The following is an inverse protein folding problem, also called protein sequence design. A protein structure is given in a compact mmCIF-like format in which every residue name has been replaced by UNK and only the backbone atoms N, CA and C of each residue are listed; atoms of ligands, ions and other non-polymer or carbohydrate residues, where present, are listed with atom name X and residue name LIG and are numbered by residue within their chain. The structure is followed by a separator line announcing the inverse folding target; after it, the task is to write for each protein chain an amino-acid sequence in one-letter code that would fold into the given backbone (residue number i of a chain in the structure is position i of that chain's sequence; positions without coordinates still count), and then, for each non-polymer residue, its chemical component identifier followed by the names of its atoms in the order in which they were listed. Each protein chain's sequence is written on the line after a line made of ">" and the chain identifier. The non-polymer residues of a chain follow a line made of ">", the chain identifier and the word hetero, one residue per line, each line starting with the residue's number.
data_IF_459354674572
#
_entry.id   IF_459354674572
#
_cell.length_a   1.000
_cell.length_b   1.000
_cell.length_c   1.000
_cell.angle_alpha   90.00
_cell.angle_beta   90.00
_cell.angle_gamma   90.00
#
_symmetry.space_group_name_H-M   'P 1'
#
loop_
_entity.id
_entity.type
_entity.pdbx_description
1 polymer ?
#
# COMPACT_ATOMS: atom_id res chain seq x y z
N UNK A 1 -1.95 15.60 -12.09
CA UNK A 1 -1.49 16.41 -12.48
C UNK A 1 0.11 16.73 -12.67
N UNK A 2 0.58 17.75 -13.42
CA UNK A 2 1.87 17.65 -13.22
C UNK A 2 2.04 19.56 -12.25
N UNK A 3 2.70 20.03 -11.60
CA UNK A 3 3.02 21.40 -11.37
C UNK A 3 4.57 21.89 -11.61
N UNK A 4 4.36 22.92 -11.22
CA UNK A 4 6.08 23.83 -11.25
C UNK A 4 6.65 23.55 -10.15
N UNK A 5 7.47 24.31 -9.96
CA UNK A 5 7.76 24.23 -8.73
C UNK A 5 7.45 25.38 -7.92
N UNK A 6 6.50 26.32 -8.40
CA UNK A 6 5.94 27.34 -7.84
C UNK A 6 4.49 27.44 -7.80
N UNK A 7 3.82 26.15 -7.89
CA UNK A 7 2.60 25.47 -7.65
C UNK A 7 1.49 25.68 -9.09
N UNK A 8 2.39 26.20 -10.22
CA UNK A 8 1.59 26.26 -11.36
C UNK A 8 1.16 25.24 -12.40
N UNK A 9 -0.10 25.15 -12.35
CA UNK A 9 -0.40 23.95 -12.83
C UNK A 9 0.09 23.53 -14.27
N UNK A 10 0.41 22.60 -14.77
CA UNK A 10 1.17 22.17 -16.14
C UNK A 10 0.53 21.50 -17.02
N UNK A 11 -0.27 20.08 -16.39
CA UNK A 11 -0.71 19.28 -17.28
C UNK A 11 -1.50 18.38 -15.78
N UNK A 12 -3.02 17.63 -17.28
CA UNK A 12 -3.54 16.89 -15.92
C UNK A 12 -3.03 15.51 -16.67
N UNK A 13 -3.18 14.63 -15.45
CA UNK A 13 -2.61 13.00 -16.07
C UNK A 13 -3.87 12.37 -15.80
N UNK A 14 -4.09 11.42 -16.69
CA UNK A 14 -5.42 10.61 -17.06
C UNK A 14 -4.72 9.64 -16.18
N UNK A 15 -6.15 9.44 -15.22
CA UNK A 15 -6.19 7.77 -14.54
C UNK A 15 -6.51 6.54 -15.42
N UNK A 16 -6.19 5.02 -15.18
CA UNK A 16 -6.68 4.33 -16.06
C UNK A 16 -8.78 4.27 -16.03
N UNK A 17 -9.14 4.00 -17.34
CA UNK A 17 -10.83 4.32 -17.29
C UNK A 17 -11.46 3.53 -16.00
N UNK A 18 -11.20 2.74 -15.87
CA UNK A 18 -11.73 1.75 -14.46
C UNK A 18 -11.70 2.72 -12.98
N UNK A 19 -10.69 3.36 -12.87
CA UNK A 19 -9.95 4.46 -11.77
C UNK A 19 -11.28 5.49 -12.30
N UNK A 20 -11.71 6.02 -12.71
CA UNK A 20 -12.35 7.70 -13.13
C UNK A 20 -13.71 7.29 -12.52
N UNK A 21 -14.19 6.25 -12.77
CA UNK A 21 -15.59 6.22 -12.22
C UNK A 21 -15.93 5.74 -10.73
N UNK A 22 -16.22 7.13 -9.80
CA UNK A 22 -16.50 6.88 -8.20
C UNK A 22 -16.97 5.42 -7.89
N UNK A 23 -18.44 5.05 -8.84
CA UNK A 23 -19.55 3.94 -8.59
C UNK A 23 -18.11 2.66 -8.72
N UNK A 24 -16.94 2.88 -8.90
CA UNK A 24 -16.03 1.28 -9.55
C UNK A 24 -15.44 1.14 -7.96
N UNK A 25 -15.61 1.67 -6.95
CA UNK A 25 -15.50 1.87 -5.24
C UNK A 25 -16.34 1.23 -4.55
N UNK A 26 -15.93 0.60 -3.71
CA UNK A 26 -16.77 0.24 -2.42
C UNK A 26 -17.50 1.55 -1.69
N UNK A 27 -16.94 2.65 -1.47
CA UNK A 27 -17.32 3.69 -1.40
C UNK A 27 -16.30 4.74 -1.06
N UNK A 28 -16.77 6.13 -0.87
CA UNK A 28 -16.08 7.52 -1.22
C UNK A 28 -14.61 7.67 -0.18
N UNK A 29 -14.75 6.95 0.66
CA UNK A 29 -13.45 6.88 1.44
C UNK A 29 -12.75 5.68 0.87
N UNK A 30 -13.07 4.83 -0.06
CA UNK A 30 -12.18 3.82 -0.29
C UNK A 30 -11.96 3.80 -1.64
N UNK A 31 -11.67 5.23 -2.07
CA UNK A 31 -11.00 5.42 -3.52
C UNK A 31 -9.49 5.29 -3.35
N UNK A 32 -8.74 5.91 -4.11
CA UNK A 32 -7.30 5.95 -4.09
C UNK A 32 -6.45 6.52 -3.25
N UNK A 33 -5.94 5.24 -2.77
CA UNK A 33 -5.40 5.38 -1.43
C UNK A 33 -3.37 5.94 -1.10
N UNK A 34 -3.21 5.07 -2.96
CA UNK A 34 -1.73 4.88 -2.60
C UNK A 34 -0.91 5.03 -3.90
N UNK A 35 0.73 5.83 -3.84
CA UNK A 35 0.95 6.07 -5.34
C UNK A 35 2.44 5.36 -5.31
N UNK A 36 2.64 4.92 -6.33
CA UNK A 36 4.65 4.98 -6.08
C UNK A 36 4.73 4.82 -8.05
N UNK A 37 6.24 5.14 -7.53
CA UNK A 37 6.83 5.21 -9.32
C UNK A 37 7.68 4.25 -9.35
N UNK A 38 7.57 3.68 -10.41
CA UNK A 38 8.28 2.05 -10.68
C UNK A 38 9.18 2.37 -12.26
N UNK A 39 10.25 1.77 -12.31
CA UNK A 39 11.27 2.23 -13.30
C UNK A 39 11.05 1.50 -14.63
N UNK A 40 10.22 0.32 -14.53
CA UNK A 40 9.21 0.05 -16.07
C UNK A 40 7.90 0.75 -16.33
N UNK A 41 6.93 0.33 -15.43
CA UNK A 41 5.25 0.21 -15.55
C UNK A 41 4.71 1.92 -15.35
N UNK A 42 6.07 2.72 -15.08
CA UNK A 42 5.71 4.25 -14.82
C UNK A 42 5.40 4.29 -13.21
N UNK A 43 3.96 5.62 -13.04
CA UNK A 43 3.31 5.71 -12.28
C UNK A 43 2.48 4.84 -12.11
N UNK A 44 2.42 4.21 -10.82
CA UNK A 44 1.65 3.39 -10.09
C UNK A 44 0.51 3.61 -9.25
N UNK A 45 -0.67 3.05 -9.25
CA UNK A 45 -1.80 3.81 -8.34
C UNK A 45 -2.86 2.69 -7.56
N UNK A 46 -3.27 2.21 -6.40
CA UNK A 46 -4.37 1.10 -6.13
C UNK A 46 -5.58 2.05 -4.78
N UNK A 47 -6.68 1.56 -5.07
CA UNK A 47 -7.73 2.19 -4.17
C UNK A 47 -7.56 1.12 -2.73
N UNK A 48 -8.24 1.59 -1.81
CA UNK A 48 -8.25 1.19 -0.48
C UNK A 48 -8.20 -0.40 -0.18
N UNK A 49 -9.57 -0.62 -1.48
CA UNK A 49 -10.10 -1.61 -1.56
C UNK A 49 -10.60 -2.20 -2.79
N UNK A 50 -10.46 -3.57 -2.92
CA UNK A 50 -10.58 -3.92 -4.38
C UNK A 50 -11.90 -3.41 -4.88
N UNK A 51 -11.97 -2.97 -6.25
CA UNK A 51 -13.57 -2.28 -6.64
C UNK A 51 -14.50 -3.05 -6.89
N UNK A 52 -16.02 -2.63 -6.82
CA UNK A 52 -16.68 -3.20 -7.03
C UNK A 52 -17.27 -4.45 -7.92
N UNK A 53 -16.46 -3.93 -8.93
CA UNK A 53 -16.21 -4.81 -10.43
C UNK A 53 -15.06 -5.81 -10.32
N UNK A 54 -14.35 -5.90 -9.52
CA UNK A 54 -13.23 -7.18 -9.13
C UNK A 54 -13.60 -8.03 -8.28
N UNK A 55 -12.83 -8.97 -8.15
CA UNK A 55 -12.93 -10.10 -6.97
C UNK A 55 -12.82 -9.43 -5.74
N UNK A 56 -13.89 -9.61 -4.54
CA UNK A 56 -13.77 -9.11 -3.34
C UNK A 56 -12.83 -9.91 -2.57
N UNK A 57 -12.05 -10.50 -3.09
CA UNK A 57 -11.18 -11.41 -2.17
C UNK A 57 -9.30 -10.56 -2.78
N UNK A 58 -9.21 -9.72 -3.72
CA UNK A 58 -8.30 -9.57 -4.29
C UNK A 58 -7.97 -8.24 -4.36
N UNK A 59 -6.79 -7.49 -3.77
CA UNK A 59 -6.27 -6.27 -4.05
C UNK A 59 -5.69 -6.56 -5.71
N UNK A 60 -5.43 -4.55 -5.87
CA UNK A 60 -5.13 -4.47 -7.27
C UNK A 60 -3.99 -3.73 -7.44
N UNK A 61 -3.04 -3.44 -7.90
CA UNK A 61 -2.23 -2.38 -8.61
C UNK A 61 -2.52 -2.00 -10.01
N UNK A 62 -2.52 -0.39 -10.29
CA UNK A 62 -2.55 -0.02 -11.65
C UNK A 62 -1.67 0.76 -11.82
N UNK A 63 -1.12 0.55 -12.83
CA UNK A 63 0.13 1.69 -14.09
C UNK A 63 -1.15 3.00 -14.59
N UNK A 64 -0.61 4.05 -15.13
CA UNK A 64 -1.24 4.91 -15.41
C UNK A 64 -1.22 4.80 -17.06
N UNK A 65 -0.36 3.48 -17.22
CA UNK A 65 -0.32 2.87 -18.77
C UNK A 65 -2.03 2.43 -19.19
N UNK A 66 -2.32 1.39 -18.24
CA UNK A 66 -3.85 1.03 -17.95
C UNK A 66 -3.29 -0.68 -17.61
N UNK A 67 -1.90 -1.20 -17.16
CA UNK A 67 -1.34 -2.25 -16.88
C UNK A 67 -1.86 -2.60 -15.14
N UNK A 68 -2.32 -3.62 -15.23
CA UNK A 68 -3.16 -4.15 -13.78
C UNK A 68 -2.35 -5.54 -13.20
N UNK A 69 -2.63 -5.45 -11.98
CA UNK A 69 -1.78 -6.55 -11.32
C UNK A 69 -2.96 -6.75 -10.14
N UNK A 70 -3.48 -8.12 -9.95
CA UNK A 70 -4.25 -8.31 -8.32
C UNK A 70 -3.43 -9.38 -7.34
N UNK A 71 -3.47 -9.31 -5.95
CA UNK A 71 -2.89 -10.40 -5.56
C UNK A 71 -3.62 -10.55 -4.14
N UNK A 72 -3.31 -11.51 -3.28
CA UNK A 72 -4.05 -11.71 -2.30
C UNK A 72 -4.04 -10.90 -1.12
N UNK A 73 -4.69 -10.59 -0.42
CA UNK A 73 -4.89 -9.37 0.63
C UNK A 73 -4.11 -10.53 1.73
N UNK A 74 -3.50 -9.59 2.78
CA UNK A 74 -2.94 -9.78 3.85
C UNK A 74 -4.04 -10.72 5.05
N UNK A 75 -5.47 -10.47 5.13
CA UNK A 75 -6.42 -10.96 5.61
C UNK A 75 -8.12 -10.61 5.02
N UNK A 76 -9.11 -10.92 5.33
CA UNK A 76 -10.36 -10.90 5.26
C UNK A 76 -10.67 -9.16 5.34
N UNK A 77 -10.10 -8.01 5.94
CA UNK A 77 -10.09 -6.84 6.03
C UNK A 77 -8.87 -6.31 5.81
N UNK A 78 -8.58 -6.44 4.54
CA UNK A 78 -7.35 -5.88 4.23
C UNK A 78 -7.30 -4.65 3.61
N UNK A 79 -6.72 -3.84 3.96
CA UNK A 79 -7.06 -2.12 2.77
C UNK A 79 -5.59 -1.61 3.02
N UNK A 80 -5.18 -1.49 1.41
CA UNK A 80 -3.90 -1.28 0.76
C UNK A 80 -3.99 0.83 1.30
N UNK A 81 -2.93 0.98 2.32
CA UNK A 81 -2.61 2.20 2.57
C UNK A 81 -1.70 2.86 2.81
N UNK A 82 -0.73 2.23 1.17
CA UNK A 82 0.71 2.82 0.97
C UNK A 82 1.24 1.86 -0.01
N UNK A 83 2.28 2.06 -0.67
CA UNK A 83 3.11 1.77 -1.42
C UNK A 83 4.05 2.50 -1.80
N UNK A 84 5.62 2.16 -2.25
CA UNK A 84 6.37 2.65 -2.18
C UNK A 84 6.91 1.07 -3.09
N UNK A 85 8.01 1.57 -4.37
CA UNK A 85 9.11 1.22 -4.87
C UNK A 85 10.65 0.83 -4.78
N UNK A 86 10.87 -0.72 -4.75
CA UNK A 86 12.44 -1.12 -4.80
C UNK A 86 12.88 -0.56 -6.03
N UNK A 87 13.96 0.00 -5.78
CA UNK A 87 15.11 0.13 -7.32
C UNK A 87 15.26 -1.29 -8.40
N UNK A 88 14.73 -2.07 -7.87
CA UNK A 88 14.72 -3.02 -8.67
C UNK A 88 13.09 -3.81 -9.42
N UNK A 89 12.63 -2.63 -8.98
CA UNK A 89 10.89 -2.73 -9.65
C UNK A 89 9.98 -3.71 -8.45
N UNK A 90 10.42 -4.66 -7.52
CA UNK A 90 9.82 -4.66 -6.79
C UNK A 90 8.65 -3.92 -6.17
N UNK A 91 7.22 -3.84 -5.63
CA UNK A 91 6.65 -2.80 -5.55
C UNK A 91 6.30 -3.45 -3.45
N UNK A 92 6.70 -2.30 -2.50
CA UNK A 92 6.60 -2.66 -1.19
C UNK A 92 4.98 -1.89 -1.00
N UNK A 93 3.73 -2.95 -0.20
CA UNK A 93 2.81 -2.25 0.03
C UNK A 93 2.59 -2.71 1.11
N UNK A 94 1.73 -1.57 1.76
CA UNK A 94 1.62 -1.44 3.55
C UNK A 94 0.27 -1.75 3.54
N UNK A 95 -0.63 -2.74 3.85
CA UNK A 95 -1.72 -3.13 4.54
C UNK A 95 -1.96 -2.99 5.56
N UNK A 96 -3.38 -2.27 6.08
CA UNK A 96 -3.48 -2.36 7.24
C UNK A 96 -4.86 -3.64 7.37
N UNK A 97 -4.96 -4.71 8.11
CA UNK A 97 -5.98 -5.61 8.29
C UNK A 97 -6.90 -5.44 9.64
N UNK A 98 -7.75 -4.62 9.30
CA UNK A 98 -8.71 -4.19 10.73
C UNK A 98 -9.81 -4.24 10.89
N UNK A 99 -10.31 -5.78 11.34
CA UNK A 99 -11.85 -6.23 11.56
C UNK A 99 -12.62 -5.33 12.45
N UNK A 100 -12.38 -5.00 13.71
CA UNK A 100 -13.57 -4.11 14.53
C UNK A 100 -12.12 -3.35 15.79
N UNK A 101 -12.51 -2.67 16.80
CA UNK A 101 -12.27 -1.73 17.60
C UNK A 101 -11.70 -2.45 18.89
N UNK A 102 -12.31 -4.16 18.88
CA UNK A 102 -12.54 -4.83 20.10
C UNK A 102 -11.07 -6.36 19.54
N UNK A 103 -10.53 -6.32 18.29
CA UNK A 103 -9.79 -7.32 17.87
C UNK A 103 -8.25 -6.44 17.46
N UNK A 104 -7.46 -7.73 17.33
CA UNK A 104 -5.93 -6.54 17.44
C UNK A 104 -5.95 -6.39 15.93
N UNK A 105 -5.23 -5.02 15.32
CA UNK A 105 -5.28 -4.69 14.31
C UNK A 105 -3.93 -5.12 13.89
N UNK A 106 -3.71 -5.13 12.69
CA UNK A 106 -2.52 -5.66 11.90
C UNK A 106 -2.21 -4.91 10.50
N UNK A 107 -0.92 -4.05 10.28
CA UNK A 107 -0.32 -3.62 9.91
C UNK A 107 1.02 -4.80 8.66
N UNK A 108 0.42 -4.95 7.87
CA UNK A 108 1.93 -5.85 6.86
C UNK A 108 2.48 -5.21 6.11
N UNK A 109 3.57 -4.92 5.88
CA UNK A 109 4.20 -4.57 4.93
C UNK A 109 4.75 -5.82 4.30
N UNK A 110 4.42 -5.99 2.69
CA UNK A 110 4.62 -7.11 2.15
C UNK A 110 5.31 -6.65 0.48
N UNK A 111 5.76 -7.63 -0.01
CA UNK A 111 6.55 -7.34 -1.17
C UNK A 111 6.05 -7.49 -2.35
N UNK A 112 5.45 -7.11 -3.15
CA UNK A 112 4.56 -7.72 -4.55
C UNK A 112 5.78 -7.73 -5.50
N UNK A 113 5.90 -8.80 -6.95
CA UNK A 113 6.34 -8.83 -7.76
C UNK A 113 5.47 -8.96 -8.69
N UNK A 114 5.44 -7.17 -9.91
CA UNK A 114 4.92 -7.21 -10.95
C UNK A 114 5.10 -8.06 -11.70
N UNK A 115 4.70 -9.33 -12.28
CA UNK A 115 4.62 -9.90 -13.61
C UNK A 115 4.68 -9.13 -14.90
N UNK A 116 5.63 -9.82 -15.92
CA UNK A 116 6.07 -9.07 -17.62
C UNK A 116 4.73 -8.98 -18.37
N UNK A 117 4.03 -10.01 -17.96
CA UNK A 117 2.98 -9.83 -18.99
C UNK A 117 1.55 -9.72 -18.84
N UNK A 118 1.09 -8.10 -18.38
CA UNK A 118 0.32 -7.36 -18.63
C UNK A 118 -0.34 -7.35 -19.72
N UNK A 119 -2.24 -6.99 -19.95
CA UNK A 119 -2.64 -6.21 -19.43
C UNK A 119 -3.05 -6.14 -18.07
N UNK A 120 -3.53 -7.42 -17.79
CA UNK A 120 -3.72 -7.86 -16.61
C UNK A 120 -3.35 -9.47 -15.29
N UNK A 121 -2.89 -9.39 -15.00
CA UNK A 121 -1.98 -10.77 -14.53
C UNK A 121 -2.02 -10.74 -12.88
N UNK A 122 -1.48 -12.16 -12.62
CA UNK A 122 -1.56 -12.15 -11.06
C UNK A 122 -0.16 -11.79 -10.62
N UNK A 123 0.00 -11.08 -9.43
CA UNK A 123 1.57 -10.97 -9.12
C UNK A 123 1.98 -11.69 -7.64
N UNK A 124 3.15 -12.28 -7.83
CA UNK A 124 3.48 -12.50 -6.51
C UNK A 124 3.78 -12.21 -5.57
N UNK A 125 3.19 -12.30 -3.82
CA UNK A 125 2.89 -11.42 -2.89
C UNK A 125 3.97 -12.10 -1.95
N UNK A 126 4.42 -11.82 -1.24
CA UNK A 126 5.44 -12.08 0.04
C UNK A 126 5.61 -11.35 1.63
N UNK A 127 5.28 -11.79 2.23
CA UNK A 127 5.21 -11.01 3.66
C UNK A 127 6.41 -10.56 3.75
N UNK A 128 7.02 -9.49 4.42
CA UNK A 128 8.07 -8.94 4.91
C UNK A 128 8.34 -8.66 5.93
N UNK A 129 6.92 -8.03 6.91
CA UNK A 129 7.12 -8.03 8.26
C UNK A 129 5.74 -7.57 8.80
N UNK A 130 5.06 -8.25 9.73
CA UNK A 130 3.92 -7.88 10.18
C UNK A 130 3.85 -7.62 11.74
N UNK A 131 2.91 -6.09 11.79
CA UNK A 131 3.29 -5.33 13.06
C UNK A 131 1.64 -5.67 13.95
N UNK A 132 1.57 -6.32 14.73
CA UNK A 132 0.32 -7.13 15.22
C UNK A 132 0.43 -5.93 16.59
N UNK A 133 -0.91 -5.55 16.83
CA UNK A 133 -1.24 -4.52 17.86
C UNK A 133 -1.46 -5.48 19.43
N UNK A 134 -1.57 -6.70 19.52
CA UNK A 134 -1.46 -7.52 20.54
C UNK A 134 0.13 -8.33 20.48
N UNK A 135 0.63 -7.63 20.07
CA UNK A 135 2.01 -8.42 20.08
C UNK A 135 3.19 -7.38 21.02
N UNK A 136 2.27 -6.36 21.37
CA UNK A 136 3.09 -4.68 21.84
C UNK A 136 3.69 -4.26 21.00
N UNK A 137 3.82 -4.06 20.02
CA UNK A 137 3.93 -3.14 18.61
C UNK A 137 3.07 -1.70 19.14
N UNK A 138 3.53 -0.38 18.89
CA UNK A 138 2.98 0.55 19.18
C UNK A 138 2.86 0.89 17.71
N UNK A 139 1.80 0.65 17.73
CA UNK A 139 0.80 0.37 16.19
C UNK A 139 -0.30 2.06 16.21
N UNK A 140 -0.42 2.43 15.55
CA UNK A 140 -1.13 3.64 15.16
C UNK A 140 -2.28 3.34 13.87
N UNK A 141 -2.77 4.66 12.68
CA UNK A 141 -3.31 4.47 11.83
C UNK A 141 -2.47 4.72 10.58
N UNK A 142 -1.74 3.63 10.28
CA UNK A 142 -0.93 4.16 9.36
C UNK A 142 -1.25 4.08 8.10
N UNK A 143 -0.72 5.37 7.18
CA UNK A 143 -1.49 5.57 5.82
C UNK A 143 -0.36 6.11 4.89
N UNK A 144 1.02 5.80 5.40
CA UNK A 144 2.00 5.92 4.02
C UNK A 144 3.52 4.99 4.45
N UNK A 145 4.09 4.86 3.38
CA UNK A 145 5.50 4.15 3.74
C UNK A 145 6.33 5.39 2.31
N UNK A 146 7.87 5.36 2.88
CA UNK A 146 8.80 5.72 2.37
C UNK A 146 10.10 5.59 2.27
N UNK A 147 10.46 4.83 1.29
CA UNK A 147 12.12 4.68 1.13
C UNK A 147 12.58 5.75 1.34
N UNK A 148 13.80 5.16 2.38
CA UNK A 148 14.71 6.40 2.48
C UNK A 148 16.29 5.83 1.68
N UNK A 149 16.93 5.24 2.35
CA UNK A 149 18.01 4.26 1.34
C UNK A 149 18.24 2.90 1.99
N UNK A 150 19.30 2.18 0.88
CA UNK A 150 18.90 0.47 1.07
C UNK A 150 17.50 -0.17 1.36
N UNK A 151 17.35 -0.73 2.23
CA UNK A 151 16.22 -1.43 2.64
C UNK A 151 15.36 -0.70 4.14
N UNK A 152 15.91 1.19 4.35
CA UNK A 152 15.24 1.64 5.35
C UNK A 152 14.13 2.59 5.06
N UNK A 153 13.15 1.85 5.80
CA UNK A 153 12.04 2.65 5.38
C UNK A 153 11.67 3.81 6.39
N UNK A 154 10.85 5.01 5.78
CA UNK A 154 9.53 5.58 7.15
C UNK A 154 8.59 4.94 7.15
N UNK A 155 7.17 4.69 7.82
CA UNK A 155 6.02 4.39 7.63
C UNK A 155 5.35 5.97 8.78
N UNK A 156 4.47 6.30 8.55
CA UNK A 156 3.73 7.13 9.06
C UNK A 156 2.06 7.23 9.26
N UNK A 157 1.89 7.43 10.82
CA UNK A 157 0.59 7.71 10.56
C UNK A 157 0.12 9.12 10.96
N UNK A 158 -1.34 8.32 10.75
CA UNK A 158 -2.90 9.91 10.87
C UNK A 158 -3.30 9.44 11.88
N UNK A 159 -3.34 10.75 12.73
CA UNK A 159 -4.17 11.43 14.19
C UNK A 159 -5.21 11.35 13.78
N UNK A 160 -6.23 11.27 12.42
CA UNK A 160 -7.56 11.73 12.01
C UNK A 160 -7.87 12.63 12.76
N UNK A 161 -7.17 13.58 13.60
CA UNK A 161 -7.43 14.39 14.53
C UNK A 161 -8.36 14.34 15.31
N UNK A 162 -7.83 12.84 16.02
CA UNK A 162 -8.36 12.25 17.63
C UNK A 162 -7.40 12.47 18.25
N UNK A 163 -8.29 12.66 19.29
CA UNK A 163 -7.24 12.49 20.91
C UNK A 163 -7.20 11.15 21.30
N UNK A 164 -7.41 9.90 21.10
CA UNK A 164 -6.88 8.81 20.78
C UNK A 164 -5.57 8.26 19.93
N UNK A 165 -5.29 8.78 18.72
CA UNK A 165 -4.36 8.47 17.58
C UNK A 165 -3.44 9.29 18.04
N UNK A 166 -2.36 8.98 17.44
CA UNK A 166 -0.93 9.77 17.74
C UNK A 166 -0.45 9.53 16.10
N UNK A 167 0.27 10.96 15.67
CA UNK A 167 0.83 10.68 14.55
C UNK A 167 2.00 10.18 14.83
N UNK A 168 2.90 8.88 14.27
CA UNK A 168 3.84 8.71 14.39
C UNK A 168 5.02 8.15 13.54
N UNK A 169 6.05 8.36 13.47
CA UNK A 169 6.90 7.97 12.60
C UNK A 169 8.39 7.45 12.97
N UNK A 170 7.66 5.90 12.15
CA UNK A 170 8.27 4.66 12.27
C UNK A 170 9.95 4.62 11.44
N UNK A 171 10.87 4.91 11.91
CA UNK A 171 11.82 4.13 11.07
C UNK A 171 12.62 3.57 11.11
N UNK A 172 13.00 2.39 10.30
CA UNK A 172 13.29 0.65 10.80
C UNK A 172 14.04 0.88 9.10
N UNK A 173 14.67 -0.96 9.30
CA UNK A 173 15.51 -1.83 8.48
C UNK A 173 15.06 -2.77 8.26
N UNK A 174 14.52 -3.18 7.46
CA UNK A 174 14.55 -4.83 6.96
C UNK A 174 15.72 -5.16 6.63
N UNK A 175 16.36 -6.10 7.63
CA UNK A 175 17.45 -7.02 7.93
C UNK A 175 17.75 -8.22 7.84
N UNK A 176 17.96 -8.87 6.15
CA UNK A 176 18.18 -10.22 6.35
C UNK A 176 17.35 -10.76 4.98
N UNK A 177 17.53 -11.74 4.10
CA UNK A 177 17.27 -12.62 3.31
C UNK A 177 15.79 -13.37 3.76
N UNK A 178 14.74 -12.79 3.57
CA UNK A 178 13.14 -13.11 3.75
C UNK A 178 13.00 -14.78 4.23
N UNK A 179 13.58 -15.25 5.25
CA UNK A 179 13.30 -16.69 5.89
C UNK A 179 11.85 -16.63 6.15
N UNK A 180 11.01 -17.83 5.71
CA UNK A 180 9.43 -17.87 6.17
C UNK A 180 9.03 -17.47 7.05
N UNK A 181 8.83 -16.49 7.49
CA UNK A 181 7.59 -15.86 8.66
C UNK A 181 8.82 -15.95 10.62
N UNK A 182 9.54 -14.76 10.21
CA UNK A 182 9.83 -14.82 11.29
C UNK A 182 9.49 -13.70 12.15
N UNK A 183 8.21 -14.11 13.57
CA UNK A 183 7.90 -13.03 14.13
C UNK A 183 8.51 -12.25 14.70
N UNK A 184 8.75 -10.99 14.69
CA UNK A 184 9.59 -10.03 14.43
C UNK A 184 9.33 -9.52 16.36
N UNK A 185 10.59 -9.51 17.19
CA UNK A 185 9.88 -9.68 18.47
C UNK A 185 10.33 -7.77 19.07
N UNK A 186 9.25 -7.39 19.74
CA UNK A 186 9.02 -6.39 20.34
C UNK A 186 10.39 -5.65 20.72
N UNK A 187 10.71 -4.03 21.16
CA UNK A 187 11.40 -3.33 21.64
C UNK A 187 10.91 -2.22 22.61
#
# INVERSE_FOLDING_TARGET
>A
ASYSARGEHLEDVALPEVLRDGANYQDANKELESLASHPEAGILTAPEAPLTIDAPDRLAIYSLSGRRWQFEPVGEHSALVGMETAPGGDVYVLERNFKSIFKPITFALRRVHLSETPPYADARVTDVVRFVSSDGWAIDNFEAIARHEGERFFMISDDNRSGFQKTLLFYFEITGTVPELATATPR
#
